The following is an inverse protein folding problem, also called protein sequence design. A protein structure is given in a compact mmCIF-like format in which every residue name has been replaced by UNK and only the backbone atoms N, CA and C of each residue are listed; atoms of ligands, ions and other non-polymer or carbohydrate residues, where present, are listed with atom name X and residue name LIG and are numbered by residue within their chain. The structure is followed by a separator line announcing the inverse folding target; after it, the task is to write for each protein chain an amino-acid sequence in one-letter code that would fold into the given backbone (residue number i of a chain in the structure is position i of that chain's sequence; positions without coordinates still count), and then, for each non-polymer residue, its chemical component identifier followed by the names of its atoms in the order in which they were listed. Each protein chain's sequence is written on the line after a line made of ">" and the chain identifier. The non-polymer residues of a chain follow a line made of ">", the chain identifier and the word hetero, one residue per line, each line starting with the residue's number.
data_IF_505432136042
#
_entry.id   IF_505432136042
#
_cell.length_a   1.000
_cell.length_b   1.000
_cell.length_c   1.000
_cell.angle_alpha   90.00
_cell.angle_beta   90.00
_cell.angle_gamma   90.00
#
_symmetry.space_group_name_H-M   'P 1'
#
loop_
_entity.id
_entity.type
_entity.pdbx_description
1 polymer ?
#
# COMPACT_ATOMS: atom_id res chain seq x y z
N UNK A 1 -8.75 22.26 -27.02
CA UNK A 1 -8.16 22.66 -26.12
C UNK A 1 -7.94 21.28 -24.89
N UNK A 2 -6.93 20.37 -24.99
CA UNK A 2 -7.36 19.32 -24.10
C UNK A 2 -7.70 19.67 -23.03
N UNK A 3 -8.59 19.26 -21.91
CA UNK A 3 -8.39 20.20 -20.27
C UNK A 3 -7.25 19.48 -19.60
N UNK A 4 -6.63 20.49 -19.13
CA UNK A 4 -5.11 19.90 -18.50
C UNK A 4 -5.25 18.80 -17.85
N UNK A 5 -4.90 17.98 -18.04
CA UNK A 5 -4.74 16.73 -17.19
C UNK A 5 -4.75 16.99 -15.65
N UNK A 6 -5.63 16.15 -14.73
CA UNK A 6 -5.28 16.36 -13.25
C UNK A 6 -3.98 15.99 -13.47
N UNK A 7 -3.05 16.15 -12.45
CA UNK A 7 -1.39 16.69 -12.07
C UNK A 7 -1.29 15.64 -10.72
N UNK A 8 -0.52 14.60 -10.94
CA UNK A 8 -0.52 13.59 -9.96
C UNK A 8 0.52 13.45 -9.31
N UNK A 9 1.58 13.76 -8.10
CA UNK A 9 2.82 13.32 -7.83
C UNK A 9 2.54 12.38 -6.91
N UNK A 10 3.28 11.10 -7.01
CA UNK A 10 3.13 10.05 -6.39
C UNK A 10 4.77 9.77 -5.42
N UNK A 11 5.03 9.95 -3.91
CA UNK A 11 5.78 9.83 -3.36
C UNK A 11 6.70 8.76 -2.77
N UNK A 12 7.58 8.28 -2.96
CA UNK A 12 8.11 6.69 -3.49
C UNK A 12 7.45 5.98 -4.11
N UNK A 13 7.77 6.63 -5.56
CA UNK A 13 7.25 5.96 -6.92
C UNK A 13 8.53 5.18 -7.62
N UNK A 14 9.62 5.09 -6.84
CA UNK A 14 10.18 3.94 -7.05
C UNK A 14 10.18 2.84 -6.55
N UNK A 15 9.71 2.53 -5.19
CA UNK A 15 9.20 1.79 -4.70
C UNK A 15 7.87 0.43 -5.47
N UNK A 16 8.22 -0.68 -4.92
CA UNK A 16 6.64 -1.78 -5.30
C UNK A 16 5.51 -0.92 -5.71
N UNK A 17 4.93 -0.61 -4.66
CA UNK A 17 3.52 0.10 -4.75
C UNK A 17 3.55 1.08 -5.34
N UNK A 18 4.60 1.75 -5.28
CA UNK A 18 4.79 3.62 -5.93
C UNK A 18 4.57 3.40 -7.06
N UNK A 19 5.62 2.67 -7.97
CA UNK A 19 5.98 2.57 -9.21
C UNK A 19 4.89 1.59 -10.17
N UNK A 20 3.68 0.71 -9.06
CA UNK A 20 2.89 -0.33 -10.09
C UNK A 20 2.03 0.82 -10.25
N UNK A 21 1.68 1.68 -9.33
CA UNK A 21 0.32 3.08 -9.32
C UNK A 21 0.61 4.09 -10.24
N UNK A 22 2.56 4.52 -10.85
CA UNK A 22 2.69 5.25 -11.69
C UNK A 22 2.49 4.87 -12.97
N UNK A 23 2.75 3.51 -13.21
CA UNK A 23 2.74 2.33 -14.22
C UNK A 23 0.94 2.88 -14.63
N UNK A 24 -0.02 2.10 -13.90
CA UNK A 24 -1.36 2.44 -14.19
C UNK A 24 -1.45 3.76 -15.08
N UNK A 25 -0.94 4.72 -13.91
CA UNK A 25 -1.30 6.08 -14.14
C UNK A 25 -0.95 7.24 -15.17
N UNK A 26 0.09 6.83 -15.34
CA UNK A 26 0.75 8.09 -16.50
C UNK A 26 -0.03 7.89 -17.61
N UNK A 27 -0.64 7.04 -18.19
CA UNK A 27 -1.23 6.73 -19.36
C UNK A 27 -2.37 7.54 -19.54
N UNK A 28 -3.20 7.85 -17.72
CA UNK A 28 -4.38 8.35 -17.84
C UNK A 28 -4.09 9.87 -17.18
N UNK A 29 -2.96 10.36 -16.78
CA UNK A 29 -3.02 12.02 -15.97
C UNK A 29 -1.61 12.32 -16.05
N UNK A 30 -1.57 13.76 -16.51
CA UNK A 30 -0.19 14.04 -15.88
C UNK A 30 0.78 13.70 -14.55
N UNK A 31 1.29 12.42 -14.66
CA UNK A 31 1.90 11.67 -13.33
C UNK A 31 3.43 12.10 -13.21
N UNK A 32 3.48 12.48 -12.25
CA UNK A 32 4.80 12.35 -11.73
C UNK A 32 5.36 11.76 -10.11
N UNK A 33 6.33 11.26 -10.38
CA UNK A 33 7.08 10.00 -9.23
C UNK A 33 8.48 10.68 -8.74
N UNK A 34 8.17 9.84 -7.72
CA UNK A 34 10.00 10.33 -6.88
C UNK A 34 10.55 9.01 -6.33
N UNK A 35 11.74 9.37 -6.36
CA UNK A 35 12.84 8.36 -6.40
C UNK A 35 13.86 8.76 -5.38
N UNK A 36 14.87 8.00 -4.42
CA UNK A 36 15.80 8.37 -3.65
C UNK A 36 16.53 7.81 -3.85
N UNK A 37 17.05 6.16 -3.44
CA UNK A 37 18.48 5.37 -4.18
C UNK A 37 18.48 5.01 -5.53
N UNK A 38 17.61 4.44 -6.03
CA UNK A 38 17.55 4.32 -7.35
C UNK A 38 18.35 5.54 -8.82
N UNK A 39 19.30 6.44 -8.24
CA UNK A 39 19.59 7.54 -9.32
C UNK A 39 19.57 6.99 -10.76
N UNK A 40 20.24 6.27 -10.76
CA UNK A 40 20.82 5.76 -12.26
C UNK A 40 19.82 5.35 -13.46
N UNK A 41 18.47 4.61 -12.22
CA UNK A 41 17.31 3.98 -13.27
C UNK A 41 16.26 5.70 -13.44
N UNK A 42 16.62 6.27 -13.03
CA UNK A 42 15.57 7.70 -13.22
C UNK A 42 16.28 8.74 -14.03
N UNK A 43 17.55 8.93 -14.14
CA UNK A 43 18.39 9.91 -14.81
C UNK A 43 18.37 10.34 -15.86
N UNK A 44 17.85 11.51 -16.20
CA UNK A 44 17.66 12.58 -17.45
C UNK A 44 15.82 11.80 -17.54
N UNK A 45 14.96 11.02 -16.41
CA UNK A 45 13.44 11.07 -16.89
C UNK A 45 12.98 12.38 -16.30
N UNK A 46 12.30 13.15 -16.78
CA UNK A 46 11.70 14.39 -16.41
C UNK A 46 10.45 14.16 -15.48
N UNK A 47 9.97 12.83 -15.32
CA UNK A 47 8.71 12.56 -14.85
C UNK A 47 9.26 12.16 -13.18
N UNK A 48 9.87 12.09 -13.06
CA UNK A 48 11.29 11.17 -11.99
C UNK A 48 11.55 12.39 -11.12
N UNK A 49 11.39 12.79 -9.64
CA UNK A 49 12.29 14.05 -8.71
C UNK A 49 12.87 12.84 -8.14
N UNK A 50 14.31 13.63 -7.54
CA UNK A 50 14.50 13.08 -6.44
C UNK A 50 14.15 13.39 -4.95
N UNK A 51 14.00 12.21 -4.16
CA UNK A 51 13.66 13.28 -2.98
C UNK A 51 13.99 11.98 -2.05
N UNK A 52 14.45 12.77 -1.15
CA UNK A 52 15.00 11.89 0.10
C UNK A 52 14.34 12.36 1.35
N UNK A 53 14.07 12.19 2.22
CA UNK A 53 12.95 12.21 3.29
C UNK A 53 13.70 13.11 4.50
N UNK A 54 15.35 12.48 4.41
CA UNK A 54 15.98 13.44 5.50
C UNK A 54 17.02 14.40 5.22
N UNK A 55 17.00 14.65 4.07
CA UNK A 55 18.02 15.64 3.20
C UNK A 55 17.28 16.62 2.40
N UNK A 56 15.84 16.31 1.91
CA UNK A 56 15.19 16.96 1.01
C UNK A 56 14.09 18.09 1.62
N UNK A 57 13.98 19.74 1.32
CA UNK A 57 12.38 19.90 1.57
C UNK A 57 11.40 19.59 0.95
N UNK A 58 10.07 19.15 1.11
CA UNK A 58 9.26 18.80 0.34
C UNK A 58 8.43 19.39 0.25
N UNK A 59 8.94 21.01 0.55
CA UNK A 59 7.73 22.11 -0.01
C UNK A 59 8.09 22.36 -1.40
N UNK A 60 9.49 22.38 -1.30
CA UNK A 60 10.24 22.47 -2.77
C UNK A 60 10.06 21.61 -4.12
N UNK A 61 9.56 20.60 -3.29
CA UNK A 61 9.31 19.58 -4.47
C UNK A 61 7.48 20.06 -5.21
N UNK A 62 6.94 20.31 -3.95
CA UNK A 62 5.72 20.41 -4.28
C UNK A 62 5.28 22.22 -5.09
N UNK A 63 5.91 22.97 -4.78
CA UNK A 63 6.01 23.98 -5.59
C UNK A 63 6.75 24.00 -7.08
N UNK A 64 7.66 23.04 -7.42
CA UNK A 64 7.69 22.60 -8.23
C UNK A 64 6.91 21.94 -9.81
N UNK A 65 6.27 20.66 -8.76
CA UNK A 65 5.31 19.97 -9.63
C UNK A 65 3.98 20.64 -9.24
N UNK A 66 3.04 21.40 -8.62
CA UNK A 66 2.17 21.87 -7.54
C UNK A 66 1.06 20.78 -8.68
N UNK A 67 0.94 19.68 -7.68
CA UNK A 67 0.02 18.85 -7.78
C UNK A 67 -1.59 19.01 -7.85
N UNK A 68 -2.62 18.21 -8.08
CA UNK A 68 -3.78 18.65 -7.91
C UNK A 68 -4.41 17.11 -6.44
N UNK A 69 -3.08 16.05 -6.94
CA UNK A 69 -3.08 14.90 -5.71
C UNK A 69 -1.80 14.75 -5.81
N UNK A 70 -1.72 14.29 -4.57
CA UNK A 70 -0.68 13.68 -4.17
C UNK A 70 -0.85 12.20 -3.16
N UNK A 71 0.09 11.18 -3.54
CA UNK A 71 -0.15 10.01 -3.53
C UNK A 71 0.86 9.40 -2.63
N UNK A 72 0.74 9.19 -1.02
CA UNK A 72 2.00 8.66 -0.19
C UNK A 72 2.26 6.99 -0.41
N UNK A 73 3.10 6.38 -0.85
CA UNK A 73 3.76 5.38 -0.22
C UNK A 73 5.25 5.40 -0.20
N UNK A 74 5.26 6.19 0.49
CA UNK A 74 6.95 6.21 1.40
C UNK A 74 7.35 5.50 1.90
N UNK A 75 8.76 5.10 2.41
CA UNK A 75 9.18 4.11 2.82
C UNK A 75 10.03 4.88 3.17
N UNK A 76 11.01 4.07 4.72
CA UNK A 76 12.44 4.84 4.92
C UNK A 76 12.30 5.01 6.31
N UNK A 77 12.74 5.88 7.05
CA UNK A 77 13.10 6.66 8.24
C UNK A 77 11.59 6.96 8.97
N UNK A 78 11.60 6.33 10.12
CA UNK A 78 10.17 6.65 10.82
C UNK A 78 9.92 8.24 11.09
N UNK A 79 10.63 8.68 11.94
CA UNK A 79 10.61 10.28 12.53
C UNK A 79 10.38 11.23 11.00
N UNK A 80 11.19 10.85 9.54
CA UNK A 80 11.39 11.95 8.83
C UNK A 80 9.82 11.80 8.10
N UNK A 81 9.14 10.68 8.40
CA UNK A 81 8.16 10.23 7.39
C UNK A 81 7.19 11.06 8.18
N UNK A 82 7.14 10.68 9.56
CA UNK A 82 6.06 11.84 10.06
C UNK A 82 6.07 13.56 9.78
N UNK A 83 7.77 13.81 10.15
CA UNK A 83 7.97 14.84 9.26
C UNK A 83 7.17 15.30 7.89
N UNK A 84 7.63 14.60 6.99
CA UNK A 84 6.96 14.70 5.48
C UNK A 84 5.76 14.97 5.34
N UNK A 85 4.87 14.41 6.51
CA UNK A 85 3.11 13.86 6.15
C UNK A 85 2.86 15.07 6.79
N UNK A 86 3.43 15.58 8.24
CA UNK A 86 3.05 16.85 8.62
C UNK A 86 3.18 17.90 7.88
N UNK A 87 4.08 18.15 7.51
CA UNK A 87 4.12 19.10 6.25
C UNK A 87 3.32 18.88 4.70
N UNK A 88 3.23 18.31 4.88
CA UNK A 88 1.60 17.84 3.60
C UNK A 88 0.88 18.28 3.65
N UNK A 89 0.51 17.54 5.51
CA UNK A 89 -1.03 17.92 5.93
C UNK A 89 -1.19 19.82 6.06
N UNK A 90 -0.10 20.48 6.09
CA UNK A 90 -0.25 21.87 6.11
C UNK A 90 -0.12 22.45 5.03
N UNK A 91 0.61 21.71 3.87
CA UNK A 91 0.41 22.34 2.24
C UNK A 91 -1.19 21.97 2.09
N UNK A 92 -1.90 20.58 2.39
CA UNK A 92 -3.09 20.29 1.74
C UNK A 92 -3.88 21.63 2.76
N UNK A 93 -3.94 21.72 3.57
CA UNK A 93 -4.99 22.45 4.74
C UNK A 93 -4.79 24.07 4.18
N UNK A 94 -3.88 24.45 3.11
CA UNK A 94 -3.69 25.89 2.82
C UNK A 94 -4.14 25.61 1.00
N UNK A 95 -4.01 24.48 0.02
CA UNK A 95 -3.73 24.53 -1.06
C UNK A 95 -5.09 23.57 -1.86
N UNK A 96 -5.73 23.89 -2.67
CA UNK A 96 -6.89 22.71 -3.48
C UNK A 96 -6.08 21.58 -3.61
N UNK A 97 -5.57 21.05 -2.76
CA UNK A 97 -4.64 19.42 -3.39
C UNK A 97 -4.82 19.02 -2.34
N UNK A 98 -5.11 17.27 -2.99
CA UNK A 98 -5.68 16.48 -1.99
C UNK A 98 -4.42 15.30 -1.86
N UNK A 99 -5.03 14.47 -1.37
CA UNK A 99 -3.82 13.46 -1.17
C UNK A 99 -4.56 11.75 -0.78
N UNK A 100 -4.10 11.17 -1.17
CA UNK A 100 -3.92 10.01 -0.76
C UNK A 100 -2.98 9.12 -0.18
N UNK A 101 -2.94 8.40 1.19
CA UNK A 101 -1.82 7.97 1.82
C UNK A 101 -2.08 6.09 2.17
N UNK A 102 -1.48 5.66 1.41
CA UNK A 102 -1.16 4.46 1.75
C UNK A 102 -1.07 3.39 2.97
N UNK A 103 -2.19 3.46 3.72
CA UNK A 103 -1.83 3.04 5.02
C UNK A 103 -1.69 1.12 5.26
N UNK A 104 -2.14 0.79 6.23
CA UNK A 104 -1.85 -0.90 6.93
C UNK A 104 -2.76 -1.37 7.63
N UNK A 105 -3.51 -2.49 7.76
CA UNK A 105 -3.59 -3.66 8.46
C UNK A 105 -3.31 -3.44 9.68
N UNK A 106 -1.58 -2.95 9.96
CA UNK A 106 -1.08 -3.01 11.45
C UNK A 106 -1.54 -1.98 11.97
N UNK A 107 -2.72 -1.17 11.72
CA UNK A 107 -3.15 -0.13 12.07
C UNK A 107 -4.24 -0.62 13.36
N UNK A 108 -4.23 -2.09 13.28
CA UNK A 108 -5.10 -3.05 13.89
C UNK A 108 -4.70 -4.11 14.82
N UNK A 109 -2.83 -4.15 14.36
CA UNK A 109 -2.37 -5.64 14.84
C UNK A 109 -2.89 -5.56 16.67
N UNK A 110 -3.08 -4.38 17.27
CA UNK A 110 -3.56 -5.59 18.80
C UNK A 110 -4.86 -5.56 18.70
N UNK A 111 -5.77 -5.48 17.58
CA UNK A 111 -7.12 -6.07 18.19
C UNK A 111 -6.39 -7.51 17.34
N UNK A 112 -6.80 -8.79 18.05
CA UNK A 112 -6.27 -9.96 17.26
C UNK A 112 -7.27 -10.78 17.21
N UNK A 113 -8.90 -10.88 17.99
CA UNK A 113 -9.89 -11.63 17.54
C UNK A 113 -10.56 -11.70 16.62
N UNK A 114 -10.92 -10.38 15.82
CA UNK A 114 -11.73 -10.73 14.99
C UNK A 114 -11.23 -9.46 13.57
N UNK A 115 -11.66 -9.59 11.99
CA UNK A 115 -11.01 -8.61 11.82
C UNK A 115 -11.66 -7.57 11.86
N UNK A 116 -11.12 -6.52 11.00
CA UNK A 116 -11.16 -4.90 11.33
C UNK A 116 -11.71 -4.09 10.31
N UNK A 117 -12.68 -3.10 10.39
CA UNK A 117 -13.49 -2.18 9.64
C UNK A 117 -13.11 -0.74 9.61
N UNK A 118 -13.40 0.14 8.66
CA UNK A 118 -13.15 0.96 8.12
C UNK A 118 -13.24 2.26 9.37
N UNK A 119 -14.13 1.71 9.88
CA UNK A 119 -14.44 2.89 11.26
C UNK A 119 -14.47 2.61 12.66
N UNK A 120 -13.69 1.28 12.48
CA UNK A 120 -13.15 0.58 13.58
C UNK A 120 -12.28 1.72 14.36
N UNK A 121 -12.14 1.51 15.91
CA UNK A 121 -10.71 2.24 16.37
C UNK A 121 -9.73 1.70 15.91
N UNK A 122 -8.33 2.41 15.22
CA UNK A 122 -7.33 1.87 15.42
C UNK A 122 -6.37 1.81 16.40
N UNK A 123 -5.72 0.91 16.67
CA UNK A 123 -4.63 0.54 17.91
C UNK A 123 -3.45 -0.45 17.62
N UNK A 124 -1.93 -0.21 17.50
CA UNK A 124 -1.61 -1.13 17.10
C UNK A 124 -0.08 -1.26 18.18
N UNK A 125 0.55 -2.63 18.84
CA UNK A 125 1.53 -2.35 19.00
C UNK A 125 2.84 -2.69 18.63
N UNK A 126 2.69 -2.81 17.31
CA UNK A 126 3.94 -2.32 16.15
C UNK A 126 4.28 -1.36 15.92
N UNK A 127 5.39 -0.49 15.91
CA UNK A 127 6.27 0.71 15.85
C UNK A 127 5.17 1.19 14.59
N UNK A 128 5.65 0.15 13.77
CA UNK A 128 5.19 0.13 11.76
C UNK A 128 3.81 0.90 11.92
N UNK A 129 2.69 0.20 12.68
CA UNK A 129 1.46 0.42 12.46
C UNK A 129 0.56 1.85 13.73
N UNK A 130 1.73 1.93 14.90
CA UNK A 130 2.06 3.32 15.80
C UNK A 130 2.25 4.66 14.79
N UNK A 131 2.99 4.25 13.64
CA UNK A 131 3.80 5.17 12.68
C UNK A 131 2.35 5.44 11.83
N UNK A 132 1.75 4.48 11.09
CA UNK A 132 0.42 4.77 10.10
C UNK A 132 -0.67 4.88 10.88
N UNK A 133 -0.92 4.61 12.37
CA UNK A 133 -2.15 5.63 13.05
C UNK A 133 -1.83 7.13 13.12
N UNK A 134 -0.24 7.34 13.39
CA UNK A 134 0.20 8.67 13.89
C UNK A 134 -0.03 9.80 12.70
N UNK A 135 0.03 9.48 11.36
CA UNK A 135 -0.17 9.90 10.22
C UNK A 135 -1.41 10.24 9.88
N UNK A 136 -2.31 8.81 9.74
CA UNK A 136 -3.36 8.95 9.91
C UNK A 136 -4.57 9.81 10.41
N UNK A 137 -4.09 9.87 12.09
CA UNK A 137 -4.74 10.95 12.48
C UNK A 137 -4.21 12.38 12.16
N UNK A 138 -2.92 12.58 11.74
CA UNK A 138 -2.97 14.13 10.85
C UNK A 138 -3.56 14.66 9.67
N UNK A 139 -3.84 13.46 9.07
CA UNK A 139 -4.82 13.62 7.59
C UNK A 139 -6.23 13.65 8.30
N UNK A 140 -6.57 12.61 9.28
CA UNK A 140 -7.87 12.89 9.24
C UNK A 140 -8.33 14.44 10.09
N UNK A 141 -7.36 14.96 10.50
CA UNK A 141 -8.02 16.72 10.80
C UNK A 141 -8.21 17.33 9.37
N UNK A 142 -7.67 17.23 8.57
CA UNK A 142 -7.68 17.65 7.29
C UNK A 142 -9.32 17.74 6.90
N UNK A 143 -10.19 18.76 6.23
CA UNK A 143 -11.06 18.52 5.27
C UNK A 143 -11.31 17.26 4.72
N UNK A 144 -12.63 16.14 4.72
CA UNK A 144 -12.82 14.69 4.69
C UNK A 144 -12.93 14.79 2.85
N UNK A 145 -13.10 15.63 2.01
CA UNK A 145 -12.63 15.92 0.42
C UNK A 145 -11.39 16.06 0.24
N UNK A 146 -10.39 16.29 0.98
CA UNK A 146 -9.36 16.69 1.00
C UNK A 146 -7.85 15.19 1.03
N UNK A 147 -8.79 14.28 2.04
CA UNK A 147 -8.02 13.20 2.06
C UNK A 147 -8.67 11.27 1.72
N UNK A 148 -7.82 10.88 1.37
CA UNK A 148 -8.45 9.33 1.48
C UNK A 148 -6.85 8.66 1.98
N UNK A 149 -7.46 7.48 3.02
CA UNK A 149 -6.66 6.88 3.92
C UNK A 149 -7.09 5.35 2.75
N UNK A 150 -6.16 4.57 2.55
CA UNK A 150 -6.26 3.73 1.71
C UNK A 150 -5.65 2.27 2.85
N UNK A 151 -5.85 1.62 3.51
CA UNK A 151 -5.46 0.75 4.57
C UNK A 151 -5.87 -0.99 3.64
N UNK A 152 -4.31 -1.01 3.61
CA UNK A 152 -3.69 -2.54 2.98
C UNK A 152 -3.56 -3.09 3.48
N UNK A 153 -4.38 -4.78 3.12
CA UNK A 153 -3.22 -5.96 3.99
C UNK A 153 -2.40 -6.04 3.43
N UNK A 154 -1.77 -7.37 3.28
CA UNK A 154 -0.49 -7.70 2.87
C UNK A 154 -0.71 -7.85 1.14
N UNK A 155 0.13 -7.00 0.50
CA UNK A 155 -0.09 -6.65 -1.46
C UNK A 155 0.73 -7.79 -1.89
N UNK A 156 0.11 -8.81 -3.13
CA UNK A 156 1.12 -9.68 -3.88
C UNK A 156 1.21 -9.06 -5.09
N UNK A 157 2.25 -9.54 -5.72
CA UNK A 157 2.94 -9.20 -7.18
C UNK A 157 4.31 -9.75 -7.36
N UNK A 158 4.59 -10.30 -8.80
CA UNK A 158 5.53 -10.87 -9.13
C UNK A 158 7.12 -10.30 -8.61
N UNK A 159 6.88 -8.99 -8.57
CA UNK A 159 8.04 -7.95 -7.67
C UNK A 159 7.95 -7.87 -6.17
N UNK A 160 6.47 -8.23 -5.90
CA UNK A 160 6.85 -8.14 -4.48
C UNK A 160 7.81 -8.59 -3.22
N UNK A 161 7.82 -7.72 -2.42
CA UNK A 161 9.19 -8.32 -1.33
C UNK A 161 8.82 -9.90 -0.93
N UNK A 162 7.45 -10.39 -0.36
CA UNK A 162 7.61 -11.13 0.16
C UNK A 162 7.27 -12.44 -1.21
N UNK A 163 6.89 -12.40 -2.02
CA UNK A 163 7.08 -13.23 -3.58
C UNK A 163 8.70 -13.20 -3.52
N UNK A 164 9.28 -12.32 -3.32
CA UNK A 164 10.75 -12.60 -3.92
C UNK A 164 11.31 -13.64 -2.92
N UNK A 165 11.13 -13.32 -1.14
CA UNK A 165 11.60 -14.21 -0.39
C UNK A 165 11.04 -15.85 -0.37
N UNK A 166 9.68 -15.72 -0.65
CA UNK A 166 9.11 -17.24 -1.25
C UNK A 166 10.43 -17.86 -2.60
N UNK A 167 10.46 -17.36 -3.43
CA UNK A 167 11.47 -17.33 -4.85
C UNK A 167 12.68 -17.82 -4.07
N UNK A 168 13.57 -16.99 -3.17
CA UNK A 168 14.69 -17.36 -2.90
C UNK A 168 14.79 -18.00 -1.87
N UNK A 169 14.02 -18.23 -1.01
CA UNK A 169 13.85 -19.65 -0.10
C UNK A 169 13.73 -20.97 -0.65
N UNK A 170 12.90 -21.04 -1.94
CA UNK A 170 12.89 -22.26 -2.80
C UNK A 170 13.76 -22.79 -3.59
N UNK A 171 14.93 -21.53 -3.91
CA UNK A 171 15.81 -21.31 -5.01
C UNK A 171 17.11 -21.76 -3.92
N UNK A 172 17.11 -22.06 -2.62
CA UNK A 172 18.16 -22.29 -2.18
C UNK A 172 18.04 -23.15 -1.07
N UNK A 173 16.30 -23.98 -1.00
CA UNK A 173 16.02 -24.96 -0.17
C UNK A 173 16.19 -24.54 1.32
N UNK A 174 15.86 -23.58 1.86
CA UNK A 174 15.56 -22.51 3.14
C UNK A 174 14.27 -22.84 3.48
N UNK A 175 13.87 -22.55 4.74
CA UNK A 175 12.44 -22.83 4.93
C UNK A 175 11.81 -21.29 4.95
N UNK A 176 10.91 -21.26 4.37
CA UNK A 176 9.41 -20.72 4.74
C UNK A 176 9.29 -20.63 5.98
N UNK A 177 9.07 -19.38 6.38
CA UNK A 177 7.92 -18.95 7.63
C UNK A 177 6.89 -18.93 7.58
N UNK A 178 5.87 -19.81 7.98
CA UNK A 178 4.26 -19.46 8.22
C UNK A 178 3.92 -19.74 9.21
N UNK A 179 2.48 -19.09 9.59
CA UNK A 179 1.95 -18.60 10.52
C UNK A 179 0.60 -19.23 10.58
N UNK A 180 0.33 -20.76 11.25
CA UNK A 180 -0.97 -21.33 11.38
C UNK A 180 -2.13 -20.53 11.49
N UNK A 181 -1.81 -20.22 12.73
CA UNK A 181 -2.71 -19.15 13.13
C UNK A 181 -3.01 -18.02 13.13
N UNK A 182 -2.26 -17.32 12.15
CA UNK A 182 -2.33 -16.31 11.58
C UNK A 182 -3.50 -16.05 10.66
N UNK A 183 -4.47 -15.21 10.78
CA UNK A 183 -5.60 -15.37 9.71
C UNK A 183 -5.62 -13.49 9.21
N UNK A 184 -5.91 -13.57 7.93
CA UNK A 184 -5.37 -12.15 7.09
C UNK A 184 -6.21 -12.24 5.48
N UNK A 185 -6.45 -11.31 4.94
CA UNK A 185 -7.12 -10.71 3.71
C UNK A 185 -5.84 -10.30 3.54
N UNK A 186 -6.00 -9.89 1.92
CA UNK A 186 -4.60 -10.40 1.09
C UNK A 186 -5.47 -9.18 -0.42
N UNK A 187 -4.28 -8.55 -1.17
CA UNK A 187 -4.62 -7.83 -2.00
C UNK A 187 -3.54 -8.34 -3.34
N UNK A 188 -3.81 -8.00 -4.36
CA UNK A 188 -2.79 -7.79 -5.92
C UNK A 188 -2.89 -6.42 -6.32
N UNK A 189 -1.37 -6.61 -6.44
CA UNK A 189 -1.12 -5.02 -7.06
C UNK A 189 -1.48 -4.40 -7.75
N UNK A 190 -1.89 -5.17 -8.97
CA UNK A 190 -2.54 -4.84 -10.07
C UNK A 190 -4.38 -4.29 -9.57
N UNK A 191 -4.91 -5.24 -8.90
CA UNK A 191 -6.20 -4.86 -8.34
C UNK A 191 -6.06 -3.44 -7.66
N UNK A 192 -4.76 -3.54 -6.65
CA UNK A 192 -4.54 -2.51 -6.05
C UNK A 192 -4.52 -1.08 -6.75
N UNK A 193 -3.99 -1.23 -8.19
CA UNK A 193 -4.26 0.04 -8.78
C UNK A 193 -5.34 0.45 -9.69
N UNK A 194 -6.25 -0.68 -10.12
CA UNK A 194 -7.42 -0.69 -10.38
C UNK A 194 -8.10 0.50 -9.49
N UNK A 195 -8.16 -0.09 -8.48
CA UNK A 195 -8.79 0.36 -7.16
C UNK A 195 -8.17 2.34 -6.92
N UNK A 196 -6.99 1.97 -6.57
CA UNK A 196 -6.91 3.72 -7.04
C UNK A 196 -6.95 4.51 -8.05
N UNK A 197 -7.18 3.94 -9.07
CA UNK A 197 -7.06 4.62 -10.40
C UNK A 197 -8.83 5.22 -10.27
N UNK A 198 -10.08 4.04 -10.34
CA UNK A 198 -11.19 4.23 -9.49
C UNK A 198 -11.28 5.26 -8.82
N UNK A 199 -10.54 5.31 -7.28
CA UNK A 199 -10.95 6.43 -6.04
C UNK A 199 -10.57 7.85 -7.10
N UNK A 200 -9.45 8.20 -7.78
CA UNK A 200 -9.25 9.22 -8.38
C UNK A 200 -10.32 9.45 -9.31
N UNK A 201 -10.79 8.97 -10.57
CA UNK A 201 -11.55 8.90 -11.21
C UNK A 201 -12.85 9.37 -11.20
N UNK A 202 -13.04 8.85 -9.53
CA UNK A 202 -14.54 9.27 -8.97
C UNK A 202 -14.65 10.37 -7.56
N UNK A 203 -13.31 10.92 -7.93
CA UNK A 203 -13.12 11.62 -6.53
C UNK A 203 -13.79 11.08 -5.44
N UNK A 204 -13.45 10.27 -4.88
CA UNK A 204 -13.35 9.25 -3.80
C UNK A 204 -12.54 10.07 -2.71
N UNK A 205 -13.15 9.72 -1.70
CA UNK A 205 -12.42 10.24 -0.07
C UNK A 205 -12.62 9.75 1.04
N UNK A 206 -12.08 9.58 1.93
CA UNK A 206 -12.88 9.06 3.67
C UNK A 206 -11.45 7.58 3.37
N UNK A 207 -12.12 6.67 4.27
CA UNK A 207 -10.74 5.42 4.11
C UNK A 207 -11.22 4.24 3.63
N UNK A 208 -10.77 3.61 3.33
CA UNK A 208 -10.89 2.40 2.71
C UNK A 208 -10.01 1.24 2.98
N UNK A 209 -10.63 -0.07 2.96
CA UNK A 209 -10.19 -1.05 3.04
C UNK A 209 -10.26 -1.86 1.32
N UNK A 210 -8.56 -1.85 1.52
CA UNK A 210 -8.36 -2.10 -0.25
C UNK A 210 -8.32 -3.81 -0.27
N UNK A 211 -8.54 -4.76 -0.03
CA UNK A 211 -8.39 -6.11 0.19
C UNK A 211 -8.97 -6.92 -0.31
N UNK A 212 -9.22 -8.42 -0.01
CA UNK A 212 -10.19 -9.24 -0.63
C UNK A 212 -11.16 -9.46 0.25
N UNK A 213 -12.58 -9.50 0.15
CA UNK A 213 -13.94 -9.76 0.57
C UNK A 213 -13.77 -10.56 1.63
N UNK A 214 -12.78 -11.58 2.08
CA UNK A 214 -12.65 -13.28 2.43
C UNK A 214 -11.22 -12.61 3.10
N UNK A 215 -11.49 -14.19 4.23
CA UNK A 215 -10.09 -14.37 4.67
C UNK A 215 -9.49 -15.26 4.49
N UNK A 216 -8.51 -15.81 4.79
CA UNK A 216 -7.49 -16.70 4.31
C UNK A 216 -6.13 -17.48 5.48
N UNK A 217 -6.12 -18.22 6.05
CA UNK A 217 -4.67 -18.55 6.64
C UNK A 217 -3.91 -18.39 6.48
N UNK A 218 -2.63 -17.97 6.71
CA UNK A 218 -1.37 -17.34 6.38
C UNK A 218 -0.60 -18.90 5.92
N UNK A 219 -0.34 -19.36 6.47
CA UNK A 219 -0.11 -21.08 6.56
C UNK A 219 -0.73 -21.60 4.67
N UNK A 220 -2.21 -21.68 5.08
CA UNK A 220 -2.62 -21.95 3.75
C UNK A 220 -2.70 -21.15 2.01
N UNK A 221 -2.57 -20.33 2.28
CA UNK A 221 -1.79 -18.92 1.72
C UNK A 221 -0.43 -19.34 0.68
N UNK A 222 0.03 -19.53 2.12
CA UNK A 222 1.81 -19.39 1.75
C UNK A 222 2.18 -20.63 1.02
N UNK A 223 1.62 -21.46 1.18
CA UNK A 223 1.55 -22.96 0.84
C UNK A 223 1.18 -22.90 -0.82
N UNK A 224 0.03 -22.44 -0.76
CA UNK A 224 -0.77 -22.63 -2.29
C UNK A 224 0.45 -21.96 -2.98
N UNK A 225 0.65 -20.49 -2.80
CA UNK A 225 1.27 -19.82 -3.75
C UNK A 225 2.83 -20.23 -4.21
N UNK A 226 3.50 -21.29 -2.59
CA UNK A 226 4.93 -21.60 -2.94
C UNK A 226 4.76 -23.06 -4.20
N UNK A 227 3.28 -23.84 -3.92
CA UNK A 227 2.85 -24.35 -5.16
C UNK A 227 2.82 -24.36 -6.20
N UNK A 228 2.36 -22.73 -6.39
CA UNK A 228 2.11 -22.11 -7.90
C UNK A 228 3.64 -21.54 -8.22
N UNK A 229 4.57 -21.45 -7.52
CA UNK A 229 6.11 -21.00 -8.37
C UNK A 229 6.86 -21.97 -9.18
N UNK A 230 6.49 -22.96 -8.84
CA UNK A 230 7.35 -23.80 -9.61
C UNK A 230 8.71 -24.47 -9.69
N UNK A 231 9.17 -23.60 -8.69
CA UNK A 231 10.69 -23.89 -7.98
C UNK A 231 10.58 -25.20 -6.64
N UNK A 232 11.74 -25.84 -7.04
CA UNK A 232 11.75 -27.06 -5.62
C UNK A 232 11.15 -27.76 -5.04
N UNK A 233 11.12 -28.66 -3.89
CA UNK A 233 10.60 -29.03 -2.79
C UNK A 233 10.41 -27.70 -1.87
N UNK A 234 8.97 -26.82 -1.67
CA UNK A 234 9.00 -26.36 -0.19
C UNK A 234 8.96 -26.68 0.84
N UNK A 235 10.26 -26.49 2.08
CA UNK A 235 10.35 -26.23 3.36
C UNK A 235 9.72 -25.58 4.26
N UNK A 236 8.63 -25.94 4.97
CA UNK A 236 7.78 -24.88 5.82
C UNK A 236 8.25 -24.86 7.46
N UNK A 237 8.20 -23.77 7.73
CA UNK A 237 8.92 -23.49 9.13
C UNK A 237 7.49 -23.21 10.08
N UNK A 238 6.96 -23.82 10.54
CA UNK A 238 5.80 -23.26 11.29
C UNK A 238 5.58 -22.62 12.52
N UNK A 239 5.53 -21.16 12.16
CA UNK A 239 5.70 -20.15 13.64
C UNK A 239 4.42 -20.01 14.74
N UNK A 240 4.53 -20.43 15.88
CA UNK A 240 3.37 -20.02 16.22
C UNK A 240 3.58 -19.10 17.38
N UNK A 241 2.83 -17.79 17.45
CA UNK A 241 3.07 -16.40 17.92
C UNK A 241 2.34 -16.53 19.35
N UNK A 242 0.78 -17.04 19.13
CA UNK A 242 0.15 -17.65 20.26
C UNK A 242 -0.55 -18.89 20.31
N UNK A 243 -1.28 -19.24 21.09
CA UNK A 243 -1.79 -20.66 20.93
C UNK A 243 -3.25 -20.66 20.52
N UNK A 244 -4.25 -19.28 19.89
CA UNK A 244 -5.45 -18.81 19.57
C UNK A 244 -5.24 -18.22 18.74
N UNK A 245 -6.46 -18.19 17.41
CA UNK A 245 -6.27 -17.64 16.23
C UNK A 245 -5.96 -16.14 16.34
N UNK A 246 -5.20 -15.62 15.42
CA UNK A 246 -4.99 -13.94 15.31
C UNK A 246 -5.02 -13.23 13.97
N UNK A 247 -5.85 -12.21 13.91
CA UNK A 247 -6.31 -11.91 12.35
C UNK A 247 -6.01 -10.38 12.64
N UNK A 248 -5.36 -10.31 11.63
CA UNK A 248 -4.51 -9.08 11.30
C UNK A 248 -4.92 -8.95 9.20
N UNK A 249 -6.62 -8.34 9.42
CA UNK A 249 -7.50 -8.54 8.15
C UNK A 249 -7.74 -7.29 8.17
N UNK A 250 -8.30 -6.36 7.33
CA UNK A 250 -9.14 -5.20 7.27
C UNK A 250 -9.76 -5.53 5.97
N UNK A 251 -11.24 -6.27 6.31
CA UNK A 251 -11.81 -5.93 5.66
C UNK A 251 -12.74 -5.05 5.08
N UNK A 252 -13.50 -4.83 4.00
CA UNK A 252 -14.11 -3.86 3.01
C UNK A 252 -15.46 -3.88 3.75
N UNK A 253 -16.28 -2.94 4.42
CA UNK A 253 -17.67 -2.91 4.71
C UNK A 253 -18.39 -1.34 4.54
N UNK A 254 -17.94 -0.68 4.97
CA UNK A 254 -18.68 1.20 5.00
C UNK A 254 -18.53 1.58 3.58
N UNK A 255 -17.18 1.58 2.78
CA UNK A 255 -16.96 2.01 1.52
C UNK A 255 -16.13 1.22 0.55
N UNK A 256 -17.73 0.58 0.25
CA UNK A 256 -17.31 -0.53 -0.52
C UNK A 256 -17.12 0.16 -2.24
N UNK A 257 -16.28 -0.79 -2.73
CA UNK A 257 -15.83 -0.32 -4.30
C UNK A 257 -16.82 -0.94 -4.72
N UNK A 258 -17.39 -1.19 -6.35
CA UNK A 258 -18.25 -1.43 -7.25
C UNK A 258 -17.78 -3.28 -7.25
N UNK A 259 -18.21 -4.04 -7.66
CA UNK A 259 -18.22 -5.53 -7.61
C UNK A 259 -17.15 -6.30 -8.60
N UNK A 260 -16.80 -5.48 -9.55
CA UNK A 260 -16.10 -5.52 -10.61
C UNK A 260 -14.38 -5.25 -10.41
N UNK A 261 -14.25 -4.51 -8.74
CA UNK A 261 -12.87 -3.84 -8.07
C UNK A 261 -13.23 -5.06 -7.18
N UNK A 262 -14.23 -5.33 -6.23
CA UNK A 262 -14.05 -6.18 -5.38
C UNK A 262 -13.20 -7.83 -5.69
N UNK A 263 -12.22 -8.57 -4.73
CA UNK A 263 -11.52 -9.49 -5.26
C UNK A 263 -11.70 -10.69 -3.99
N UNK A 264 -11.29 -11.82 -4.13
CA UNK A 264 -11.16 -12.93 -2.97
C UNK A 264 -9.56 -13.16 -2.92
N UNK A 265 -9.29 -14.10 -1.97
CA UNK A 265 -8.10 -14.67 -2.06
C UNK A 265 -7.59 -14.93 -3.09
N UNK A 266 -8.42 -16.18 -3.84
CA UNK A 266 -8.24 -16.90 -4.58
C UNK A 266 -7.92 -16.16 -6.15
N UNK A 267 -8.36 -14.88 -6.45
CA UNK A 267 -8.28 -14.33 -7.32
C UNK A 267 -6.71 -13.57 -7.28
N UNK A 268 -6.53 -13.52 -6.04
CA UNK A 268 -5.25 -13.03 -5.64
C UNK A 268 -3.79 -13.56 -6.13
N UNK A 269 -4.51 -15.08 -6.09
CA UNK A 269 -3.19 -16.04 -6.51
C UNK A 269 -3.52 -16.61 -7.99
N UNK A 270 -4.61 -16.48 -8.58
CA UNK A 270 -4.94 -16.22 -9.87
C UNK A 270 -4.15 -15.34 -10.79
N UNK A 271 -3.96 -14.32 -10.09
CA UNK A 271 -3.31 -12.70 -10.61
C UNK A 271 -1.67 -13.36 -10.71
N UNK A 272 -1.13 -13.91 -9.78
CA UNK A 272 0.11 -13.73 -9.58
C UNK A 272 0.53 -15.10 -10.45
N UNK A 273 -0.27 -16.01 -10.70
CA UNK A 273 0.10 -17.05 -11.82
C UNK A 273 -0.05 -16.49 -13.14
N UNK A 274 -1.32 -16.10 -13.74
CA UNK A 274 -1.01 -15.29 -14.94
C UNK A 274 0.16 -14.12 -15.10
N UNK A 275 0.91 -13.88 -14.56
CA UNK A 275 2.04 -12.84 -14.86
C UNK A 275 3.42 -13.92 -15.01
#
# INVERSE_FOLDING_TARGET
>A
MREAGKKILILGGSGFLGNAIYRELCNYFDTYATYCSARRSFEGNRKFFHYDLLEDDIYRLLEEVKPDLVISALRGDFGAQIQAHAHLAEYIAKNPVRMLFLSSANVFDAYSKFPSYEYDKTLSESVYGRLKIRIENMLLRLPARKMGILRLPMVFGNASPRVREIRDALDLGAPIEVFPNLVINVTSHDRLCQQVHYLINRDKYGIYHLGSRDLVHHDDLIREMAAHLDQGTPVFKRVYTTNEERYLAVLPKDNLLPKNLQLSYQEVIDDLIKQ
#
